data_IF_028780966603
#
_entry.id   IF_028780966603
#
_cell.length_a   1.000
_cell.length_b   1.000
_cell.length_c   1.000
_cell.angle_alpha   90.00
_cell.angle_beta   90.00
_cell.angle_gamma   90.00
#
_symmetry.space_group_name_H-M   'P 1'
#
loop_
_entity.id
_entity.type
_entity.pdbx_description
1 polymer ?
#
# COMPACT_ATOMS: atom_id res chain seq x y z
N UNK A 1 12.76 10.60 15.76
CA UNK A 1 11.80 11.87 15.49
C UNK A 1 11.16 11.30 14.05
N UNK A 2 11.79 10.84 13.44
CA UNK A 2 10.90 10.02 12.25
C UNK A 2 9.57 8.92 12.18
N UNK A 3 9.58 8.46 14.01
CA UNK A 3 8.70 7.11 14.36
C UNK A 3 7.59 7.85 14.31
N UNK A 4 7.23 9.36 14.83
CA UNK A 4 5.41 9.68 15.25
C UNK A 4 4.75 10.04 14.08
N UNK A 5 5.40 10.73 12.81
CA UNK A 5 4.52 11.10 11.80
C UNK A 5 4.27 9.90 11.07
N UNK A 6 5.01 8.19 10.98
CA UNK A 6 4.33 7.45 10.75
C UNK A 6 2.90 7.15 11.04
N UNK A 7 2.82 7.14 12.55
CA UNK A 7 1.51 6.87 13.73
C UNK A 7 0.50 7.68 13.25
N UNK A 8 0.81 8.97 12.89
CA UNK A 8 -0.59 9.86 12.50
C UNK A 8 -1.53 9.18 11.65
N UNK A 9 -0.63 9.11 10.43
CA UNK A 9 -1.19 8.42 9.22
C UNK A 9 -1.89 6.92 9.17
N UNK A 10 -1.74 6.14 10.32
CA UNK A 10 -1.87 4.75 10.90
C UNK A 10 -3.16 5.07 11.22
N UNK A 11 -3.56 5.87 11.80
CA UNK A 11 -4.66 6.14 12.81
C UNK A 11 -5.65 6.50 11.94
N UNK A 12 -5.64 7.78 11.10
CA UNK A 12 -6.73 8.17 10.26
C UNK A 12 -7.23 6.94 9.21
N UNK A 13 -6.25 6.20 8.76
CA UNK A 13 -6.58 5.09 7.58
C UNK A 13 -7.48 3.93 8.43
N UNK A 14 -7.00 3.55 9.78
CA UNK A 14 -7.22 2.72 10.32
C UNK A 14 -8.95 3.36 10.85
N UNK A 15 -9.22 4.04 11.44
CA UNK A 15 -11.06 4.21 11.25
C UNK A 15 -11.37 4.79 10.47
N UNK A 16 -11.33 4.72 9.23
CA UNK A 16 -12.04 4.80 7.89
C UNK A 16 -12.48 3.43 7.85
N UNK A 17 -11.68 2.33 7.85
CA UNK A 17 -11.18 0.90 7.73
C UNK A 17 -12.57 0.29 8.30
N UNK A 18 -12.62 0.82 9.99
CA UNK A 18 -13.87 0.29 10.58
C UNK A 18 -15.58 0.89 10.59
N UNK A 19 -15.36 1.28 9.78
CA UNK A 19 -16.96 2.36 9.85
C UNK A 19 -17.40 2.69 10.96
N UNK A 20 -16.68 3.55 11.77
CA UNK A 20 -17.21 4.29 13.05
C UNK A 20 -17.48 5.59 12.06
N UNK A 21 -18.90 5.86 11.68
CA UNK A 21 -19.61 6.99 11.33
C UNK A 21 -20.66 7.38 12.02
N UNK A 22 -20.01 7.16 13.10
CA UNK A 22 -21.68 8.27 13.95
C UNK A 22 -20.31 8.71 14.99
N UNK A 23 -20.31 10.35 15.08
CA UNK A 23 -20.12 11.01 16.08
C UNK A 23 -18.80 11.65 16.23
N UNK A 24 -18.00 11.87 15.25
CA UNK A 24 -17.06 12.81 15.60
C UNK A 24 -16.95 13.84 14.62
N UNK A 25 -17.14 15.34 15.09
CA UNK A 25 -17.28 16.37 14.67
C UNK A 25 -16.07 17.16 13.94
N UNK A 26 -15.23 15.70 13.75
CA UNK A 26 -13.97 16.24 12.58
C UNK A 26 -14.02 16.34 10.67
N UNK A 27 -15.29 16.01 10.61
CA UNK A 27 -15.71 15.77 9.10
C UNK A 27 -16.47 16.71 8.86
N UNK A 28 -16.25 18.01 8.63
CA UNK A 28 -17.20 18.85 8.07
C UNK A 28 -15.99 19.54 6.93
N UNK A 29 -15.83 19.68 5.89
CA UNK A 29 -15.52 20.40 4.85
C UNK A 29 -15.00 21.96 4.93
N UNK A 30 -15.98 22.61 5.06
CA UNK A 30 -16.06 24.19 5.59
C UNK A 30 -15.57 24.16 6.50
N UNK A 31 -15.22 23.51 7.67
CA UNK A 31 -14.44 24.22 9.25
C UNK A 31 -13.04 23.48 9.18
N UNK A 32 -12.64 22.53 8.10
CA UNK A 32 -11.49 21.82 7.84
C UNK A 32 -10.64 23.26 7.01
N UNK A 33 -11.48 23.28 6.17
CA UNK A 33 -10.47 24.42 5.15
C UNK A 33 -10.46 26.09 5.85
N UNK A 34 -11.25 26.44 6.48
CA UNK A 34 -10.94 27.98 6.58
C UNK A 34 -9.97 27.95 8.20
N UNK A 35 -9.72 26.77 8.69
CA UNK A 35 -8.87 27.05 10.37
C UNK A 35 -7.14 26.56 10.61
N UNK A 36 -7.04 26.06 9.12
CA UNK A 36 -5.89 25.60 9.34
C UNK A 36 -4.73 26.58 8.55
N UNK A 37 -4.85 27.77 8.62
CA UNK A 37 -3.70 28.21 7.72
C UNK A 37 -2.39 28.84 9.16
N UNK A 38 -1.96 27.56 9.94
CA UNK A 38 -0.93 27.34 10.50
C UNK A 38 -0.75 26.04 11.43
N UNK A 39 0.07 26.22 12.28
CA UNK A 39 0.52 24.64 13.11
C UNK A 39 -0.82 24.74 14.31
N UNK A 40 -1.20 23.49 14.50
CA UNK A 40 -1.93 23.56 15.98
C UNK A 40 -1.45 22.39 17.06
N UNK A 41 -0.83 22.81 18.06
CA UNK A 41 -0.93 21.88 19.16
C UNK A 41 -1.82 21.09 20.35
N UNK A 42 -1.81 20.17 20.67
CA UNK A 42 -2.69 19.27 21.50
C UNK A 42 -1.91 18.98 22.55
N UNK A 43 -2.17 19.45 23.56
CA UNK A 43 -1.68 19.36 24.86
C UNK A 43 -2.27 18.11 25.93
N UNK A 44 -2.61 17.54 25.35
CA UNK A 44 -3.83 16.18 25.98
C UNK A 44 -5.02 16.74 26.42
N UNK A 45 -5.28 18.17 26.64
CA UNK A 45 -6.57 18.86 27.06
C UNK A 45 -7.40 18.50 26.17
N UNK A 46 -8.77 18.87 26.22
CA UNK A 46 -10.10 18.85 25.40
C UNK A 46 -9.86 20.22 24.44
N UNK A 47 -9.38 19.77 23.04
CA UNK A 47 -9.16 21.20 22.40
C UNK A 47 -10.91 21.79 21.78
N UNK A 48 -10.96 23.05 22.03
CA UNK A 48 -11.58 23.95 21.23
C UNK A 48 -11.44 24.77 20.08
N UNK A 49 -12.08 23.99 18.96
CA UNK A 49 -11.54 24.86 17.87
C UNK A 49 -12.38 26.40 17.55
N UNK A 50 -11.72 27.30 17.83
CA UNK A 50 -11.86 28.53 17.51
C UNK A 50 -11.25 29.57 18.62
N UNK A 51 -9.74 28.77 19.07
CA UNK A 51 -9.24 29.75 19.88
C UNK A 51 -7.38 29.19 19.59
N UNK A 52 -7.19 30.33 18.74
CA UNK A 52 -5.52 30.07 18.27
C UNK A 52 -4.76 30.16 19.78
N UNK A 53 -3.96 29.73 20.13
CA UNK A 53 -3.05 29.72 20.95
C UNK A 53 -1.76 29.46 20.21
N UNK A 54 -0.84 30.79 20.60
CA UNK A 54 0.56 30.61 19.98
C UNK A 54 1.93 30.07 21.03
N UNK A 55 1.48 29.31 21.95
CA UNK A 55 2.24 28.43 22.62
C UNK A 55 2.22 26.91 22.21
N UNK A 56 3.63 27.13 21.84
CA UNK A 56 3.69 25.61 22.08
C UNK A 56 4.15 24.59 23.36
N UNK A 57 2.69 23.58 23.45
CA UNK A 57 2.59 23.22 25.03
C UNK A 57 3.86 22.80 25.14
N UNK A 58 4.76 22.09 26.35
CA UNK A 58 5.63 21.55 26.49
C UNK A 58 5.95 20.06 26.46
N UNK A 59 4.47 19.05 26.39
CA UNK A 59 4.25 17.84 26.16
C UNK A 59 2.44 18.07 25.33
N UNK A 60 2.43 17.44 24.43
CA UNK A 60 2.01 17.09 23.01
C UNK A 60 1.98 16.68 21.87
N UNK A 61 1.03 17.20 20.98
CA UNK A 61 1.49 16.21 19.82
C UNK A 61 1.04 17.89 18.82
N UNK A 62 1.81 18.56 17.64
CA UNK A 62 1.05 19.45 16.97
C UNK A 62 1.32 18.69 15.36
N UNK A 63 0.30 19.27 14.55
CA UNK A 63 -0.41 19.38 13.40
C UNK A 63 0.06 20.33 12.58
N UNK A 64 1.20 20.10 11.66
CA UNK A 64 1.12 21.31 11.00
C UNK A 64 0.86 21.25 9.31
N UNK A 65 0.14 21.70 8.96
CA UNK A 65 -0.36 21.54 7.42
C UNK A 65 1.21 21.78 6.45
N UNK A 66 1.22 21.16 5.70
CA UNK A 66 2.26 21.38 4.47
C UNK A 66 1.67 21.22 3.14
N UNK A 67 0.40 20.74 2.77
CA UNK A 67 0.05 20.70 1.62
C UNK A 67 -1.61 20.49 1.32
N UNK A 68 -2.23 21.01 0.88
CA UNK A 68 -3.68 20.95 -0.08
C UNK A 68 -3.57 19.10 -0.88
N UNK A 69 -2.60 18.43 -1.12
CA UNK A 69 -3.14 17.30 -2.02
C UNK A 69 -3.27 16.06 -1.07
N UNK A 70 -3.83 15.18 -1.85
CA UNK A 70 -3.99 13.76 -1.54
C UNK A 70 -3.01 12.77 -1.53
N UNK A 71 -2.44 11.92 -0.46
CA UNK A 71 -1.68 11.46 -0.80
C UNK A 71 -1.96 9.57 -0.09
N UNK A 72 -1.82 8.53 -1.34
CA UNK A 72 -2.54 7.48 -0.11
C UNK A 72 -1.30 6.94 0.20
N UNK A 73 -0.27 7.02 -0.19
CA UNK A 73 0.96 6.42 0.06
C UNK A 73 1.87 7.77 0.56
N UNK A 74 3.01 7.39 1.75
CA UNK A 74 3.73 7.94 2.47
C UNK A 74 5.16 7.26 2.20
N UNK A 75 6.07 7.13 1.50
CA UNK A 75 7.37 6.45 2.17
C UNK A 75 8.34 7.76 2.67
N UNK A 76 9.06 7.30 3.94
CA UNK A 76 10.25 7.94 3.88
C UNK A 76 11.74 7.34 2.89
N UNK A 77 12.10 9.01 2.62
CA UNK A 77 13.47 8.39 1.54
C UNK A 77 14.45 7.49 2.24
N UNK A 78 14.96 6.19 2.09
CA UNK A 78 15.98 5.13 2.51
C UNK A 78 16.90 5.66 3.25
N UNK A 79 17.56 6.83 2.79
CA UNK A 79 18.70 7.57 2.72
C UNK A 79 18.63 8.58 3.71
N UNK A 80 18.10 8.50 4.77
CA UNK A 80 17.76 9.15 5.90
C UNK A 80 17.84 10.30 5.94
N UNK A 81 17.19 11.10 4.52
CA UNK A 81 17.33 12.64 3.90
C UNK A 81 15.99 13.08 4.43
N UNK A 82 15.58 14.18 4.47
CA UNK A 82 14.13 14.81 4.55
C UNK A 82 13.39 14.34 3.40
N UNK A 83 13.86 13.74 2.31
CA UNK A 83 12.77 13.54 1.50
C UNK A 83 11.36 12.10 1.35
N UNK A 84 11.09 12.52 0.78
CA UNK A 84 9.99 11.18 0.88
C UNK A 84 9.13 11.23 -0.12
N UNK A 85 8.57 9.87 -0.66
CA UNK A 85 8.01 9.21 -2.00
C UNK A 85 6.56 9.44 -1.15
N UNK A 86 5.65 10.66 -2.40
CA UNK A 86 4.12 10.56 -2.01
C UNK A 86 3.22 10.01 -3.42
N UNK A 87 2.81 9.12 -3.35
CA UNK A 87 2.19 8.29 -3.70
C UNK A 87 -0.24 8.25 -4.05
N UNK A 88 -0.58 8.90 -4.88
CA UNK A 88 -1.73 8.48 -4.92
C UNK A 88 -2.56 7.25 -5.88
N UNK A 89 -3.41 6.89 -5.47
CA UNK A 89 -4.64 5.76 -5.73
C UNK A 89 -4.60 5.51 -7.91
N UNK A 90 -4.32 6.29 -8.29
CA UNK A 90 -4.51 6.41 -9.40
C UNK A 90 -2.84 6.17 -10.36
N UNK A 91 -2.00 5.84 -9.17
CA UNK A 91 -0.83 5.28 -9.70
C UNK A 91 0.64 6.12 -10.26
N UNK A 92 0.20 7.51 -9.64
CA UNK A 92 1.48 8.42 -9.48
C UNK A 92 2.22 8.33 -8.62
N UNK A 93 3.40 8.56 -8.31
CA UNK A 93 4.17 8.82 -7.33
C UNK A 93 5.14 9.99 -7.50
N UNK A 94 5.48 10.83 -6.64
CA UNK A 94 6.46 12.02 -6.62
C UNK A 94 7.34 11.54 -5.21
N UNK A 95 8.93 12.49 -5.77
CA UNK A 95 9.44 12.89 -5.01
C UNK A 95 9.37 14.27 -4.13
N UNK A 96 9.14 14.52 -3.28
CA UNK A 96 9.77 15.44 -2.34
C UNK A 96 10.31 16.01 -1.33
N UNK A 97 10.70 17.23 -0.57
CA UNK A 97 11.45 16.78 0.20
C UNK A 97 10.55 18.23 1.56
N UNK A 98 10.53 16.85 2.93
CA UNK A 98 9.28 17.89 3.97
C UNK A 98 9.97 18.75 4.12
N UNK A 99 9.34 20.17 4.26
CA UNK A 99 9.64 20.92 4.82
C UNK A 99 10.03 20.95 6.00
N UNK A 100 11.13 22.00 6.85
CA UNK A 100 11.32 22.36 8.19
C UNK A 100 10.06 22.23 8.92
N UNK A 101 10.12 21.76 9.95
CA UNK A 101 9.00 22.29 11.07
C UNK A 101 8.56 23.40 11.90
N UNK A 102 7.38 23.82 11.92
CA UNK A 102 7.49 25.59 12.24
C UNK A 102 8.08 26.50 11.26
N UNK A 103 8.12 26.01 10.18
CA UNK A 103 8.74 27.32 9.55
C UNK A 103 7.86 27.49 8.29
N UNK A 104 6.72 26.84 8.54
CA UNK A 104 4.95 27.36 7.96
C UNK A 104 5.46 26.47 6.46
N UNK A 105 6.84 25.91 6.10
CA UNK A 105 6.87 25.46 4.37
C UNK A 105 5.57 24.64 4.31
N UNK A 106 5.94 24.71 2.70
CA UNK A 106 5.05 24.03 1.95
C UNK A 106 5.78 23.17 1.61
N UNK A 107 4.94 21.60 1.02
CA UNK A 107 5.40 20.62 0.27
C UNK A 107 5.57 21.10 -1.25
N UNK A 108 6.93 21.19 -1.91
CA UNK A 108 7.34 21.91 -3.11
C UNK A 108 6.91 20.23 -4.00
N UNK A 109 5.76 19.79 -4.81
CA UNK A 109 5.54 18.84 -5.23
C UNK A 109 5.16 19.62 -6.61
N UNK A 110 6.06 19.02 -7.90
CA UNK A 110 5.79 19.22 -9.28
C UNK A 110 4.96 17.96 -9.51
N UNK A 111 3.55 18.69 -9.99
CA UNK A 111 2.78 17.64 -10.20
C UNK A 111 2.88 17.10 -11.96
N UNK A 112 3.77 18.16 -12.56
CA UNK A 112 3.55 17.89 -13.96
C UNK A 112 5.37 16.99 -14.11
N UNK A 113 5.88 16.78 -13.15
CA UNK A 113 6.91 15.59 -12.88
C UNK A 113 7.43 14.52 -11.85
N UNK A 114 6.45 13.32 -12.36
CA UNK A 114 6.73 12.11 -11.19
C UNK A 114 8.12 11.84 -11.38
N UNK A 115 8.01 11.31 -9.78
CA UNK A 115 8.73 10.09 -9.85
C UNK A 115 9.06 9.05 -11.08
N UNK A 116 7.49 8.56 -11.33
CA UNK A 116 7.18 7.00 -11.56
C UNK A 116 5.35 7.61 -11.89
N UNK A 117 5.27 7.15 -13.28
CA UNK A 117 3.71 6.99 -13.85
C UNK A 117 3.27 5.65 -13.96
N UNK A 118 2.46 5.23 -13.17
CA UNK A 118 2.00 4.08 -13.66
C UNK A 118 0.18 3.53 -14.10
N UNK A 119 0.03 5.04 -14.82
CA UNK A 119 -1.50 5.23 -14.65
C UNK A 119 -1.84 4.44 -16.12
N UNK A 120 -1.02 3.67 -16.84
CA UNK A 120 -1.72 3.16 -17.64
C UNK A 120 -0.92 1.71 -17.36
N UNK A 121 -0.89 1.05 -16.72
CA UNK A 121 -1.25 0.09 -15.95
C UNK A 121 -1.67 -0.34 -15.02
N UNK A 122 -1.65 0.74 -13.92
CA UNK A 122 -3.06 0.74 -12.67
C UNK A 122 -4.64 0.95 -13.24
N UNK A 123 -5.18 0.04 -12.99
CA UNK A 123 -6.56 0.56 -12.80
C UNK A 123 -7.07 0.87 -11.46
N UNK A 124 -7.55 2.01 -11.63
CA UNK A 124 -8.33 3.00 -10.98
C UNK A 124 -9.56 3.14 -10.77
N UNK A 125 -10.06 2.43 -10.05
CA UNK A 125 -11.75 2.74 -9.80
C UNK A 125 -11.95 2.30 -8.43
N UNK A 126 -13.27 2.84 -7.63
CA UNK A 126 -13.61 2.68 -6.56
C UNK A 126 -11.93 2.31 -5.15
N UNK A 127 -12.31 1.00 -4.76
CA UNK A 127 -11.31 0.59 -3.76
C UNK A 127 -9.82 0.05 -4.89
N UNK A 128 -10.21 0.19 -6.21
CA UNK A 128 -9.11 -0.05 -6.76
C UNK A 128 -7.92 0.66 -7.08
N UNK A 129 -6.56 0.66 -7.52
CA UNK A 129 -5.30 1.59 -7.65
C UNK A 129 -4.03 1.19 -7.43
N UNK A 130 -3.12 1.94 -6.96
CA UNK A 130 -2.19 1.77 -6.21
C UNK A 130 -2.43 2.22 -5.20
N UNK A 131 -1.89 0.68 -4.09
CA UNK A 131 -2.48 0.45 -2.94
C UNK A 131 -1.34 0.58 -1.75
N UNK A 132 -0.10 0.02 -2.40
CA UNK A 132 1.40 0.18 -1.26
C UNK A 132 2.65 0.60 -2.20
N UNK A 133 3.38 1.25 -1.36
CA UNK A 133 5.07 1.27 -1.90
C UNK A 133 5.60 0.75 -0.99
N UNK A 134 6.32 0.17 -0.92
CA UNK A 134 8.01 -0.24 -0.23
C UNK A 134 9.12 -0.10 -1.33
N UNK A 135 9.84 0.09 -0.20
CA UNK A 135 11.48 0.44 -0.74
C UNK A 135 12.38 -0.47 0.21
N UNK A 136 13.53 -1.17 -1.36
CA UNK A 136 14.35 -2.34 -0.57
C UNK A 136 14.79 -1.82 0.67
N UNK A 137 15.30 -2.30 1.73
CA UNK A 137 16.05 -1.83 2.50
C UNK A 137 17.44 -1.34 2.57
N UNK A 138 17.89 -1.87 0.93
CA UNK A 138 19.62 -1.62 0.38
C UNK A 138 19.13 -0.41 -0.62
N UNK A 139 18.13 0.04 -0.58
CA UNK A 139 17.47 1.08 -1.83
C UNK A 139 18.82 2.23 -2.11
N UNK A 140 19.33 2.50 -1.41
CA UNK A 140 20.81 3.20 -1.43
C UNK A 140 22.02 2.61 -1.91
N UNK A 141 21.86 1.10 -2.27
CA UNK A 141 22.86 0.59 -2.95
C UNK A 141 22.43 0.45 -4.52
N UNK A 142 21.03 -0.32 -4.56
CA UNK A 142 20.41 -1.56 -5.26
C UNK A 142 19.31 -0.34 -6.32
N UNK A 143 18.43 1.01 -5.55
CA UNK A 143 17.35 1.06 -6.50
C UNK A 143 16.52 0.78 -6.22
N UNK A 144 16.04 -0.66 -5.70
CA UNK A 144 15.03 -1.46 -6.10
C UNK A 144 13.59 -1.01 -4.82
N UNK A 145 12.52 -0.97 -5.73
CA UNK A 145 11.64 -0.61 -4.99
C UNK A 145 10.17 -1.16 -5.02
N UNK A 146 9.45 -1.14 -4.68
CA UNK A 146 7.85 -2.22 -5.04
C UNK A 146 6.99 -1.44 -5.14
N UNK A 147 5.88 -1.48 -5.96
CA UNK A 147 4.57 -1.38 -5.92
C UNK A 147 3.15 -1.95 -5.85
N UNK A 148 2.71 -2.10 -5.28
CA UNK A 148 1.47 -3.05 -5.15
C UNK A 148 0.24 -1.99 -5.72
N UNK A 149 -0.32 -3.38 -6.63
CA UNK A 149 -1.31 -2.26 -7.18
C UNK A 149 -2.08 -3.32 -8.23
N UNK A 150 -3.66 -2.47 -8.72
CA UNK A 150 -4.92 -3.67 -9.34
C UNK A 150 -4.45 -3.11 -10.75
N UNK A 151 -4.46 -4.30 -11.80
CA UNK A 151 -4.93 -4.08 -13.18
C UNK A 151 -5.83 -4.78 -13.61
N UNK A 152 -6.49 -4.06 -14.80
CA UNK A 152 -7.47 -5.15 -15.29
C UNK A 152 -7.18 -5.98 -16.32
N UNK A 153 -7.30 -7.03 -17.02
CA UNK A 153 -6.62 -8.00 -17.79
C UNK A 153 -6.82 -7.70 -19.26
N UNK A 154 -8.49 -6.73 -19.36
CA UNK A 154 -8.99 -6.77 -20.11
C UNK A 154 -8.45 -5.31 -20.88
N UNK A 155 -7.97 -4.77 -20.13
CA UNK A 155 -7.35 -3.18 -20.29
C UNK A 155 -5.83 -3.28 -20.95
N UNK A 156 -5.10 -3.93 -19.49
CA UNK A 156 -3.69 -4.33 -19.43
C UNK A 156 -3.06 -5.72 -20.55
N UNK A 157 -2.19 -5.69 -21.21
CA UNK A 157 -1.32 -6.60 -21.44
C UNK A 157 -0.56 -7.33 -20.56
N UNK A 158 -0.31 -8.20 -20.05
CA UNK A 158 -0.03 -9.02 -19.36
C UNK A 158 -0.15 -8.83 -17.67
N UNK A 159 -1.30 -8.49 -17.37
CA UNK A 159 -2.46 -8.61 -16.23
C UNK A 159 -2.59 -9.76 -16.23
N UNK A 160 -2.08 -10.64 -15.57
CA UNK A 160 -2.40 -12.33 -15.62
C UNK A 160 -1.79 -12.48 -14.12
N UNK A 161 -2.08 -13.72 -13.90
CA UNK A 161 -1.76 -14.93 -12.71
C UNK A 161 -2.70 -16.16 -12.45
N UNK A 162 -2.71 -16.73 -11.02
CA UNK A 162 -3.23 -17.66 -10.74
C UNK A 162 -4.69 -17.07 -9.94
N UNK A 163 -5.71 -17.38 -10.10
CA UNK A 163 -7.23 -17.13 -9.77
C UNK A 163 -7.34 -17.51 -7.60
N UNK A 164 -7.88 -16.17 -7.50
CA UNK A 164 -7.53 -16.70 -5.96
C UNK A 164 -9.13 -17.70 -6.42
N UNK A 165 -9.89 -17.36 -6.77
CA UNK A 165 -11.14 -18.72 -6.52
C UNK A 165 -10.89 -19.82 -7.61
N UNK A 166 -10.81 -20.65 -7.18
CA UNK A 166 -10.26 -21.79 -7.66
C UNK A 166 -10.38 -22.96 -7.40
N UNK A 167 -10.34 -24.07 -7.59
CA UNK A 167 -10.26 -25.81 -6.67
C UNK A 167 -9.44 -25.95 -5.89
N UNK A 168 -8.42 -25.75 -5.71
CA UNK A 168 -7.59 -25.86 -4.35
C UNK A 168 -8.15 -25.11 -3.03
N UNK A 169 -8.96 -23.89 -3.25
CA UNK A 169 -9.71 -23.49 -2.19
C UNK A 169 -11.36 -23.56 -2.28
N UNK A 170 -11.60 -24.53 -2.59
CA UNK A 170 -12.97 -25.10 -3.35
C UNK A 170 -14.03 -24.11 -3.79
N UNK A 171 -13.48 -23.36 -4.50
CA UNK A 171 -14.61 -21.96 -4.38
C UNK A 171 -14.65 -22.14 -6.46
N UNK A 172 -16.03 -21.96 -6.73
CA UNK A 172 -16.86 -22.12 -7.80
C UNK A 172 -16.83 -20.48 -8.34
N UNK A 173 -16.19 -20.48 -9.25
CA UNK A 173 -16.34 -18.66 -9.93
C UNK A 173 -17.94 -18.52 -10.43
N UNK A 174 -18.33 -19.71 -10.90
CA UNK A 174 -20.02 -19.29 -11.28
C UNK A 174 -20.74 -18.91 -10.02
N UNK A 175 -20.73 -19.08 -8.81
CA UNK A 175 -21.58 -18.97 -7.94
C UNK A 175 -21.13 -17.71 -7.11
N UNK A 176 -20.20 -17.19 -7.98
CA UNK A 176 -19.47 -15.30 -7.14
C UNK A 176 -20.83 -14.62 -8.13
N UNK A 177 -21.15 -15.18 -9.43
CA UNK A 177 -21.76 -14.21 -10.51
C UNK A 177 -23.25 -14.16 -9.78
N UNK A 178 -23.65 -15.21 -9.06
CA UNK A 178 -24.86 -15.47 -8.84
C UNK A 178 -25.57 -14.65 -7.62
N UNK A 179 -24.83 -14.61 -6.58
CA UNK A 179 -24.72 -14.17 -5.32
C UNK A 179 -24.84 -12.51 -5.63
N UNK A 180 -24.65 -11.00 -6.28
CA UNK A 180 -24.49 -10.27 -6.09
C UNK A 180 -25.36 -9.55 -7.09
N UNK A 181 -25.53 -8.27 -7.46
CA UNK A 181 -26.36 -7.73 -7.89
C UNK A 181 -25.65 -7.09 -8.96
N UNK A 182 -24.89 -7.02 -9.66
CA UNK A 182 -24.20 -6.83 -10.95
C UNK A 182 -23.47 -8.02 -11.55
N UNK A 183 -22.58 -7.64 -12.79
CA UNK A 183 -21.89 -8.69 -13.48
C UNK A 183 -20.55 -8.93 -12.52
N UNK A 184 -20.24 -9.81 -11.50
CA UNK A 184 -19.35 -10.03 -10.99
C UNK A 184 -18.49 -10.79 -12.12
N UNK A 185 -16.80 -10.49 -12.06
CA UNK A 185 -16.43 -10.64 -13.36
C UNK A 185 -15.24 -11.46 -12.62
N UNK A 186 -15.26 -13.04 -11.99
CA UNK A 186 -13.86 -13.48 -11.08
C UNK A 186 -12.89 -13.21 -11.91
N UNK A 187 -11.77 -13.60 -11.84
CA UNK A 187 -10.10 -12.94 -12.31
C UNK A 187 -10.30 -12.15 -13.65
N UNK A 188 -10.85 -10.64 -13.41
CA UNK A 188 -10.77 -9.96 -14.49
C UNK A 188 -9.54 -9.31 -13.88
N UNK A 189 -9.86 -8.76 -12.97
CA UNK A 189 -8.75 -8.14 -11.82
C UNK A 189 -7.85 -8.73 -10.91
N UNK A 190 -6.50 -7.79 -11.07
CA UNK A 190 -5.39 -8.76 -10.31
C UNK A 190 -4.76 -7.76 -9.17
N UNK A 191 -4.26 -8.32 -8.35
CA UNK A 191 -3.18 -7.64 -7.33
C UNK A 191 -1.91 -8.23 -7.61
N UNK A 192 -1.53 -6.83 -8.30
CA UNK A 192 -0.18 -7.33 -8.17
C UNK A 192 0.62 -6.41 -7.16
N UNK A 193 1.90 -7.26 -6.86
CA UNK A 193 3.45 -6.43 -6.69
C UNK A 193 4.51 -6.83 -7.91
N UNK A 194 4.68 -5.43 -8.25
CA UNK A 194 5.73 -5.46 -9.00
C UNK A 194 7.14 -4.73 -8.48
N UNK A 195 8.37 -4.66 -8.72
CA UNK A 195 9.93 -4.80 -8.65
C UNK A 195 9.82 -3.56 -9.91
N UNK A 196 10.25 -2.08 -9.34
CA UNK A 196 11.04 -1.11 -10.25
C UNK A 196 12.58 -0.58 -9.91
N UNK A 197 12.79 -0.07 -10.42
CA UNK A 197 14.43 0.61 -10.73
C UNK A 197 14.32 1.97 -10.80
N UNK A 198 14.91 2.51 -9.71
CA UNK A 198 15.42 4.29 -9.86
C UNK A 198 16.29 3.82 -11.21
N UNK A 199 16.38 5.22 -11.74
CA UNK A 199 16.55 5.69 -12.78
C UNK A 199 18.41 6.58 -12.21
N UNK A 200 19.07 5.92 -11.72
CA UNK A 200 19.98 6.29 -11.34
C UNK A 200 21.59 5.53 -11.20
N UNK A 201 22.43 5.79 -11.21
CA UNK A 201 24.14 4.86 -11.06
C UNK A 201 23.84 4.21 -9.78
N UNK A 202 25.14 3.32 -9.67
CA UNK A 202 25.01 3.06 -8.20
C UNK A 202 26.08 3.38 -7.49
N UNK A 203 26.58 4.42 -7.86
CA UNK A 203 27.07 5.35 -6.92
C UNK A 203 26.19 6.54 -6.17
N UNK A 204 25.29 7.28 -6.82
CA UNK A 204 23.85 8.40 -6.95
C UNK A 204 22.85 7.76 -7.59
N UNK A 205 22.74 6.34 -6.58
CA UNK A 205 21.37 6.05 -7.00
C UNK A 205 20.27 6.51 -6.21
N UNK A 206 20.50 6.90 -4.77
CA UNK A 206 19.70 7.30 -3.58
C UNK A 206 19.54 9.14 -4.04
N UNK A 207 20.15 9.27 -5.35
CA UNK A 207 20.13 10.99 -6.11
C UNK A 207 18.95 11.22 -7.37
N UNK A 208 18.29 9.68 -7.39
CA UNK A 208 17.63 9.82 -8.80
C UNK A 208 16.48 9.95 -7.98
N UNK A 209 15.85 10.85 -9.78
CA UNK A 209 15.15 12.05 -9.15
C UNK A 209 13.57 11.35 -10.21
N UNK A 210 13.91 10.11 -10.46
CA UNK A 210 12.96 9.17 -11.83
C UNK A 210 12.94 8.21 -11.40
N UNK A 211 11.83 7.47 -12.18
CA UNK A 211 12.11 6.23 -12.42
C UNK A 211 11.36 5.66 -13.58
N UNK A 212 11.55 4.17 -14.21
CA UNK A 212 10.73 4.45 -15.60
C UNK A 212 9.20 3.33 -15.15
N UNK A 213 8.08 3.64 -15.33
CA UNK A 213 7.63 2.67 -15.43
C UNK A 213 7.39 1.50 -15.84
N UNK A 214 8.60 0.94 -16.16
CA UNK A 214 8.38 -1.00 -16.62
C UNK A 214 9.08 -1.58 -15.50
N UNK A 215 7.86 -2.64 -15.31
CA UNK A 215 8.45 -3.67 -14.30
C UNK A 215 9.77 -4.19 -14.58
N UNK A 216 10.57 -4.53 -13.57
CA UNK A 216 11.58 -5.23 -13.36
C UNK A 216 11.71 -6.77 -13.17
N UNK A 217 10.48 -6.62 -12.52
CA UNK A 217 9.95 -8.45 -12.05
C UNK A 217 8.37 -7.84 -11.70
N UNK A 218 7.71 -8.86 -12.02
CA UNK A 218 6.62 -9.26 -11.79
C UNK A 218 6.98 -10.44 -9.75
N UNK A 219 6.67 -9.82 -8.84
CA UNK A 219 6.67 -10.79 -7.39
C UNK A 219 5.54 -11.42 -7.16
N UNK A 220 4.40 -10.90 -7.07
CA UNK A 220 3.31 -12.03 -6.63
C UNK A 220 1.74 -11.22 -8.07
N UNK A 221 1.22 -12.25 -8.26
CA UNK A 221 0.07 -11.65 -8.91
C UNK A 221 -1.41 -12.52 -8.71
N UNK A 222 -2.25 -12.00 -7.79
CA UNK A 222 -4.03 -12.98 -7.55
C UNK A 222 -4.31 -12.07 -8.26
N UNK A 223 -5.71 -13.26 -8.88
CA UNK A 223 -6.33 -13.15 -9.20
C UNK A 223 -7.63 -12.89 -8.42
N UNK A 224 -8.18 -11.78 -8.75
CA UNK A 224 -9.16 -11.43 -7.47
C UNK A 224 -10.68 -12.14 -7.94
N UNK A 225 -11.14 -12.52 -6.83
CA UNK A 225 -12.19 -13.06 -6.91
C UNK A 225 -13.73 -12.28 -7.19
N UNK A 226 -13.52 -10.84 -6.94
CA UNK A 226 -14.37 -10.15 -7.46
C UNK A 226 -13.86 -9.04 -6.85
N UNK A 227 -14.11 -7.52 -6.86
CA UNK A 227 -13.86 -5.69 -6.63
C UNK A 227 -13.48 -5.35 -5.57
N UNK A 228 -13.88 -5.97 -4.31
CA UNK A 228 -13.93 -5.35 -3.34
C UNK A 228 -12.96 -5.74 -1.97
N UNK A 229 -12.61 -5.36 -1.15
CA UNK A 229 -12.46 -5.32 0.22
C UNK A 229 -10.37 -6.33 0.06
N UNK A 230 -9.73 -5.97 -0.87
CA UNK A 230 -8.51 -6.48 -1.73
C UNK A 230 -7.27 -6.15 -0.52
N UNK A 231 -7.57 -4.92 0.00
CA UNK A 231 -6.34 -4.53 0.78
C UNK A 231 -5.09 -4.03 -0.47
N UNK A 232 -3.92 -3.88 0.15
CA UNK A 232 -2.87 -3.72 -0.70
C UNK A 232 -1.65 -3.08 0.06
N UNK A 233 -1.21 -3.23 0.85
CA UNK A 233 -0.06 -2.12 1.50
C UNK A 233 0.90 -3.33 1.99
N UNK A 234 2.21 -3.09 1.54
CA UNK A 234 3.39 -3.82 1.54
C UNK A 234 4.36 -2.76 2.43
N UNK A 235 5.33 -3.44 3.17
CA UNK A 235 6.46 -3.20 3.75
C UNK A 235 7.63 -3.97 3.68
N UNK A 236 8.16 -3.64 3.84
CA UNK A 236 9.73 -4.54 4.23
C UNK A 236 9.46 -4.64 5.95
N UNK A 237 10.20 -5.89 6.47
CA UNK A 237 9.88 -5.95 7.88
C UNK A 237 11.60 -5.53 8.23
N UNK A 238 11.75 -4.74 9.50
CA UNK A 238 13.37 -3.74 9.84
C UNK A 238 14.18 -4.65 10.07
N UNK A 239 13.34 -5.97 10.68
CA UNK A 239 14.32 -6.79 11.58
C UNK A 239 14.64 -8.56 10.46
N UNK A 240 14.15 -9.05 9.47
CA UNK A 240 14.13 -9.49 8.91
C UNK A 240 14.34 -9.28 7.29
N UNK A 241 13.85 -8.44 7.27
CA UNK A 241 14.29 -7.70 5.39
C UNK A 241 13.46 -8.27 4.58
N UNK A 242 12.57 -9.24 4.89
CA UNK A 242 11.20 -9.38 3.77
C UNK A 242 10.08 -8.71 3.77
N UNK A 243 9.88 -9.00 2.59
CA UNK A 243 8.72 -8.17 1.78
C UNK A 243 7.34 -8.82 2.78
N UNK A 244 6.65 -7.80 3.25
CA UNK A 244 5.26 -8.22 4.34
C UNK A 244 3.72 -7.94 3.20
N UNK A 245 2.95 -8.56 2.45
CA UNK A 245 1.82 -8.04 1.64
C UNK A 245 0.75 -8.51 2.75
N UNK A 246 -0.31 -7.61 2.69
CA UNK A 246 -1.50 -7.58 3.39
C UNK A 246 -2.84 -7.53 2.43
N UNK A 247 -3.38 -8.67 2.22
CA UNK A 247 -4.58 -8.80 1.88
C UNK A 247 -5.53 -9.17 2.70
N UNK A 248 -6.11 -8.13 1.66
CA UNK A 248 -8.34 -7.89 2.58
C UNK A 248 -8.47 -9.46 2.15
N UNK A 249 -9.87 -9.37 2.94
CA UNK A 249 -10.54 -11.07 2.79
C UNK A 249 -11.15 -11.01 1.33
N UNK A 250 -11.41 -9.96 0.79
CA UNK A 250 -11.72 -10.63 -1.05
C UNK A 250 -13.08 -10.79 -0.88
N UNK A 251 -13.99 -10.39 0.37
CA UNK A 251 -15.67 -10.68 0.15
C UNK A 251 -16.09 -9.22 -0.25
N UNK A 252 -17.63 -9.80 0.24
CA UNK A 252 -18.47 -8.54 0.29
C UNK A 252 -19.02 -8.48 2.28
N UNK A 253 -19.98 -8.34 2.37
CA UNK A 253 -20.73 -8.07 3.91
C UNK A 253 -20.26 -9.87 4.21
N UNK A 254 -19.45 -9.22 5.74
CA UNK A 254 -19.25 -10.66 6.67
C UNK A 254 -18.34 -11.88 5.86
N UNK A 255 -17.42 -11.61 4.78
CA UNK A 255 -16.84 -12.52 4.43
C UNK A 255 -18.21 -13.84 3.94
N UNK A 256 -18.70 -13.39 3.18
CA UNK A 256 -19.52 -14.29 2.44
C UNK A 256 -19.12 -15.77 1.92
N UNK A 257 -18.36 -15.41 0.91
CA UNK A 257 -17.35 -16.37 0.33
C UNK A 257 -16.06 -17.32 1.25
N UNK A 258 -15.91 -17.01 2.63
CA UNK A 258 -15.58 -17.41 3.60
C UNK A 258 -13.95 -17.44 3.15
N UNK A 259 -13.12 -16.86 2.07
CA UNK A 259 -12.11 -16.48 2.06
C UNK A 259 -11.21 -16.42 2.50
N UNK A 260 -11.20 -15.11 3.68
CA UNK A 260 -10.49 -14.74 5.33
C UNK A 260 -10.39 -16.20 5.95
N UNK A 261 -11.73 -17.13 5.98
CA UNK A 261 -11.50 -18.28 7.26
C UNK A 261 -10.77 -19.31 6.42
N UNK A 262 -10.77 -19.75 5.20
CA UNK A 262 -10.40 -20.63 4.62
C UNK A 262 -8.61 -20.54 4.45
N UNK A 263 -8.55 -21.42 5.00
CA UNK A 263 -6.68 -21.75 5.34
C UNK A 263 -5.94 -21.75 4.00
N UNK A 264 -6.91 -22.03 2.71
CA UNK A 264 -6.17 -22.57 1.81
C UNK A 264 -6.09 -21.13 0.56
N UNK A 265 -6.78 -19.96 1.19
CA UNK A 265 -6.68 -18.82 0.68
C UNK A 265 -5.87 -17.82 1.15
N UNK A 266 -5.02 -16.82 0.48
CA UNK A 266 -4.13 -15.79 0.61
C UNK A 266 -5.26 -15.42 0.93
N UNK A 267 -6.59 -14.21 0.55
CA UNK A 267 -7.30 -13.44 1.03
C UNK A 267 -7.45 -13.72 2.70
N UNK A 268 -7.71 -12.50 2.89
CA UNK A 268 -7.69 -12.09 4.77
C UNK A 268 -6.10 -12.46 5.54
N UNK A 269 -4.87 -11.97 4.99
CA UNK A 269 -3.93 -12.55 5.75
C UNK A 269 -3.00 -11.67 5.29
N UNK A 270 -1.65 -11.87 6.36
CA UNK A 270 -0.54 -11.40 5.94
C UNK A 270 0.42 -11.95 5.01
N UNK A 271 1.10 -12.13 4.45
CA UNK A 271 2.43 -12.87 3.82
C UNK A 271 3.47 -11.97 3.94
N UNK A 272 4.69 -13.20 4.17
CA UNK A 272 5.65 -12.71 4.54
C UNK A 272 6.63 -13.92 3.12
N UNK A 273 7.64 -12.84 2.00
CA UNK A 273 7.83 -13.25 0.87
C UNK A 273 9.50 -12.86 1.11
N UNK A 274 10.22 -13.61 0.59
CA UNK A 274 11.65 -13.64 0.34
C UNK A 274 11.72 -13.35 -1.47
N UNK A 275 12.09 -11.87 -1.55
CA UNK A 275 12.31 -11.27 -3.00
C UNK A 275 14.04 -11.17 -3.25
N UNK A 276 15.08 -11.87 -2.84
CA UNK A 276 16.43 -11.85 -2.60
C UNK A 276 16.61 -12.92 -3.13
N UNK A 277 16.17 -14.06 -2.92
CA UNK A 277 16.92 -15.66 -2.85
C UNK A 277 15.69 -16.45 -3.58
N UNK A 278 15.99 -15.98 -4.97
CA UNK A 278 14.79 -16.65 -6.33
C UNK A 278 14.66 -17.79 -6.81
N UNK A 279 14.16 -19.43 -6.48
CA UNK A 279 14.11 -20.09 -7.43
C UNK A 279 14.35 -20.13 -8.54
N UNK A 280 15.72 -21.01 -8.97
CA UNK A 280 15.85 -21.33 -10.68
C UNK A 280 14.32 -21.73 -11.10
N UNK A 281 14.14 -20.68 -12.32
CA UNK A 281 13.23 -21.50 -13.08
C UNK A 281 12.83 -22.91 -13.15
N UNK A 282 13.53 -23.91 -12.82
CA UNK A 282 13.16 -25.23 -12.41
C UNK A 282 12.53 -25.74 -11.33
N UNK A 283 12.58 -24.24 -10.19
CA UNK A 283 12.24 -24.77 -8.80
C UNK A 283 10.61 -24.24 -8.92
N UNK A 284 10.08 -23.58 -10.30
CA UNK A 284 8.73 -22.82 -9.90
C UNK A 284 7.71 -23.85 -10.00
N UNK A 285 7.19 -24.38 -9.42
CA UNK A 285 6.11 -25.15 -9.42
C UNK A 285 5.12 -25.07 -8.27
N UNK A 286 3.83 -24.21 -9.15
CA UNK A 286 2.53 -24.04 -8.53
C UNK A 286 2.69 -22.16 -7.51
N UNK A 287 3.92 -21.81 -8.18
CA UNK A 287 3.88 -20.45 -6.87
C UNK A 287 2.82 -19.35 -7.76
N UNK A 288 2.58 -18.08 -6.43
CA UNK A 288 1.81 -16.95 -6.95
C UNK A 288 2.57 -15.75 -7.78
N UNK A 289 4.09 -16.13 -7.55
CA UNK A 289 4.77 -15.43 -8.85
C UNK A 289 6.12 -15.37 -8.33
N UNK A 290 7.27 -14.69 -8.66
CA UNK A 290 8.49 -14.51 -8.25
C UNK A 290 8.90 -14.27 -6.76
N UNK A 291 9.10 -15.53 -5.93
CA UNK A 291 9.68 -14.63 -4.67
C UNK A 291 9.90 -16.40 -4.39
N UNK A 292 10.57 -16.72 -3.21
CA UNK A 292 10.69 -17.55 -1.91
C UNK A 292 10.16 -17.31 -0.61
N UNK A 293 9.80 -18.33 -0.39
CA UNK A 293 8.70 -18.62 1.17
C UNK A 293 10.15 -18.60 1.95
N UNK A 294 10.17 -17.92 2.67
CA UNK A 294 11.15 -18.10 4.37
C UNK A 294 10.70 -19.32 4.86
N UNK A 295 11.63 -19.95 5.09
CA UNK A 295 11.59 -21.64 6.09
C UNK A 295 11.10 -21.40 7.34
N UNK A 296 11.63 -20.09 8.08
CA UNK A 296 10.68 -19.90 9.53
C UNK A 296 9.31 -19.42 9.05
N UNK A 297 9.18 -18.87 8.18
CA UNK A 297 7.20 -19.15 8.16
C UNK A 297 6.50 -20.26 8.62
N UNK A 298 5.73 -19.18 9.76
CA UNK A 298 4.79 -20.64 10.44
C UNK A 298 3.98 -21.38 10.44
N UNK A 299 3.98 -21.46 9.08
CA UNK A 299 2.88 -22.58 8.55
C UNK A 299 3.35 -22.92 7.11
N UNK A 300 5.05 -22.73 7.28
CA UNK A 300 5.80 -23.55 5.97
C UNK A 300 5.69 -25.36 5.67
N UNK A 301 5.20 -25.80 7.05
CA UNK A 301 5.11 -27.66 7.38
C UNK A 301 3.73 -27.81 7.17
N UNK A 302 2.54 -26.99 7.11
CA UNK A 302 1.50 -27.17 7.25
C UNK A 302 0.32 -27.16 5.90
N UNK A 303 0.41 -28.65 5.28
CA UNK A 303 -0.48 -29.19 4.22
C UNK A 303 -1.68 -28.33 4.12
N UNK A 304 -2.49 -27.71 4.78
CA UNK A 304 -3.69 -27.35 5.29
C UNK A 304 -3.64 -25.88 4.48
N UNK A 305 -2.47 -24.78 5.00
CA UNK A 305 -2.20 -23.77 5.14
C UNK A 305 -1.26 -23.52 3.60
N UNK A 306 -1.60 -22.06 2.83
CA UNK A 306 -0.58 -21.90 1.73
C UNK A 306 0.74 -20.80 2.79
N UNK A 307 1.85 -21.60 2.33
CA UNK A 307 3.16 -21.67 2.97
C UNK A 307 3.57 -19.63 3.67
N UNK A 308 2.97 -19.19 2.68
CA UNK A 308 3.16 -17.85 2.25
C UNK A 308 2.85 -17.13 3.49
N UNK A 309 2.17 -17.91 4.16
CA UNK A 309 0.99 -16.94 5.11
C UNK A 309 1.94 -16.94 6.61
N UNK A 310 2.05 -15.56 7.22
CA UNK A 310 2.45 -15.29 8.31
C UNK A 310 1.15 -14.65 9.30
N UNK A 311 0.02 -14.44 8.87
CA UNK A 311 -1.18 -14.33 9.76
C UNK A 311 -2.08 -14.00 9.02
#
# INVERSE_FOLDING_TARGET
MADFVAVFLWFCNFLLLFGFTDSIPLCTESNFCNTYGGSKCFDGEKVVFNKCDTQFPSRGLCLEKIGNGYYLNTVAHPDGSDRAFFANQAGKIWLSTIPEQGLGGTLGLDESSPFMDLTDQVHFYNSFGLMGLAFHPNFARNGRFFASFNCDRVKTPGCSGKCSCNSDVNCDPLKLASSSSGSVQPCRYYKVIAEFTANGTASDISMATRAKPSEVRRIFSLGLPIAFNHGGQILFGPADGYLYVMLGDGGIEEDHYNFSQNKKSLLGKILRLDVDNMPSEAGIVDQWGNYSVPQDNPFSEDNELQPEIWA
#
